data_IF_724775943496
#
_entry.id   IF_724775943496
#
_cell.length_a   1.000
_cell.length_b   1.000
_cell.length_c   1.000
_cell.angle_alpha   90.00
_cell.angle_beta   90.00
_cell.angle_gamma   90.00
#
_symmetry.space_group_name_H-M   'P 1'
#
loop_
_entity.id
_entity.type
_entity.pdbx_description
1 polymer ?
#
# COMPACT_ATOMS: atom_id res chain seq x y z
N UNK A 1 -0.67 -27.69 -25.85
CA UNK A 1 -1.67 -28.27 -24.95
C UNK A 1 -2.05 -26.48 -24.27
N UNK A 2 -3.09 -26.46 -23.87
CA UNK A 2 -3.88 -25.11 -23.21
C UNK A 2 -2.24 -24.62 -22.13
N UNK A 3 -1.55 -23.87 -22.29
CA UNK A 3 -1.13 -23.14 -21.19
C UNK A 3 -1.94 -23.18 -20.36
N UNK A 4 -1.80 -23.52 -19.20
CA UNK A 4 -2.89 -23.22 -18.18
C UNK A 4 -1.86 -22.70 -17.08
N UNK A 5 -2.26 -21.04 -17.59
CA UNK A 5 -1.50 -19.66 -16.90
C UNK A 5 -2.04 -19.75 -15.12
N UNK A 6 -0.79 -20.24 -14.55
CA UNK A 6 -0.97 -20.65 -12.88
C UNK A 6 -1.69 -19.43 -12.41
N UNK A 7 -2.32 -19.29 -12.04
CA UNK A 7 -2.88 -18.05 -11.45
C UNK A 7 -1.63 -17.86 -10.14
N UNK A 8 -1.74 -15.89 -10.08
CA UNK A 8 -0.43 -15.34 -9.24
C UNK A 8 -0.33 -15.92 -8.10
N UNK A 9 0.48 -16.36 -7.44
CA UNK A 9 0.10 -16.20 -5.74
C UNK A 9 0.04 -15.08 -5.36
N UNK A 10 -1.35 -15.57 -4.26
CA UNK A 10 -1.61 -14.55 -3.76
C UNK A 10 -0.76 -13.38 -2.45
N UNK A 11 -1.13 -12.57 -2.12
CA UNK A 11 -0.35 -11.57 -0.93
C UNK A 11 -0.08 -12.63 -0.11
N UNK A 12 -0.80 -13.28 1.02
CA UNK A 12 -1.02 -14.23 1.94
C UNK A 12 0.16 -15.01 1.47
N UNK A 13 0.03 -15.97 0.41
CA UNK A 13 0.95 -16.49 0.13
C UNK A 13 2.76 -15.87 0.10
N UNK A 14 2.87 -15.36 -0.59
CA UNK A 14 4.30 -13.98 -0.96
C UNK A 14 4.94 -13.92 0.50
N UNK A 15 3.83 -13.17 1.38
CA UNK A 15 4.12 -13.13 3.02
C UNK A 15 4.94 -14.31 3.42
N UNK A 16 3.91 -15.14 3.47
CA UNK A 16 3.95 -16.75 4.03
C UNK A 16 5.91 -17.01 3.38
N UNK A 17 6.09 -16.94 2.60
CA UNK A 17 7.70 -17.19 1.66
C UNK A 17 8.12 -15.64 2.52
N UNK A 18 8.09 -15.09 2.82
CA UNK A 18 8.96 -14.26 3.18
C UNK A 18 8.82 -14.26 4.49
N UNK A 19 8.24 -14.74 5.25
CA UNK A 19 7.92 -15.03 6.77
C UNK A 19 9.01 -16.29 6.96
N UNK A 20 8.78 -17.30 6.19
CA UNK A 20 9.76 -18.60 6.45
C UNK A 20 11.19 -18.25 5.40
N UNK A 21 11.64 -16.97 4.89
CA UNK A 21 13.04 -16.57 4.27
C UNK A 21 13.51 -15.65 5.76
N UNK A 22 12.97 -15.07 6.66
CA UNK A 22 13.35 -14.47 8.14
C UNK A 22 13.63 -15.44 8.86
N UNK A 23 13.06 -16.54 8.94
CA UNK A 23 13.02 -17.94 9.58
C UNK A 23 14.27 -18.41 9.34
N UNK A 24 14.80 -18.52 8.10
CA UNK A 24 16.13 -18.90 7.90
C UNK A 24 17.06 -18.26 7.72
N UNK A 25 17.17 -16.72 8.07
CA UNK A 25 17.78 -15.76 7.58
C UNK A 25 18.53 -15.04 8.35
N UNK A 26 17.48 -14.37 9.34
CA UNK A 26 17.36 -13.55 10.42
C UNK A 26 17.80 -13.98 11.81
N UNK A 27 18.29 -13.16 12.71
CA UNK A 27 19.15 -13.86 14.05
C UNK A 27 17.49 -13.74 14.78
N UNK A 28 17.71 -14.48 15.75
CA UNK A 28 16.32 -14.99 16.63
C UNK A 28 15.72 -13.94 17.42
N UNK A 29 16.84 -12.45 17.82
CA UNK A 29 16.54 -11.53 18.35
C UNK A 29 15.77 -10.35 17.16
N UNK A 30 16.31 -10.52 16.29
CA UNK A 30 15.52 -9.95 15.23
C UNK A 30 14.00 -10.12 14.74
N UNK A 31 14.23 -11.51 14.43
CA UNK A 31 13.10 -12.21 14.58
C UNK A 31 11.91 -11.86 15.91
N UNK A 32 12.31 -12.14 16.78
CA UNK A 32 11.27 -11.73 18.10
C UNK A 32 11.03 -10.15 18.06
N UNK A 33 12.00 -9.47 17.32
CA UNK A 33 11.61 -7.79 17.76
C UNK A 33 10.45 -7.39 16.41
N UNK A 34 10.63 -8.12 15.58
CA UNK A 34 9.57 -7.77 14.27
C UNK A 34 8.26 -8.75 14.56
N UNK A 35 8.49 -9.79 15.04
CA UNK A 35 6.82 -10.44 15.66
C UNK A 35 6.39 -9.39 17.02
N UNK A 36 7.25 -9.29 17.60
CA UNK A 36 6.63 -8.41 18.87
C UNK A 36 5.84 -7.55 18.57
N UNK A 37 6.61 -6.56 17.13
CA UNK A 37 5.65 -5.08 17.25
C UNK A 37 4.55 -5.30 16.40
N UNK A 38 4.66 -6.25 15.56
CA UNK A 38 3.20 -7.10 15.06
C UNK A 38 2.59 -7.39 15.91
N UNK A 39 2.98 -8.40 16.46
CA UNK A 39 1.62 -8.95 17.82
C UNK A 39 1.38 -7.74 18.66
N UNK A 40 1.54 -6.74 18.61
CA UNK A 40 1.59 -5.50 19.63
C UNK A 40 0.27 -4.78 19.04
N UNK A 41 0.79 -4.58 17.70
CA UNK A 41 -0.34 -3.71 16.92
C UNK A 41 -1.14 -4.33 16.29
N UNK A 42 -1.35 -5.93 15.94
CA UNK A 42 -2.86 -6.85 16.31
C UNK A 42 -3.86 -6.87 17.71
N UNK A 43 -3.15 -6.54 18.60
CA UNK A 43 -3.65 -6.69 20.00
C UNK A 43 -4.18 -5.25 20.69
N UNK A 44 -3.30 -4.39 19.73
CA UNK A 44 -4.05 -2.86 20.35
C UNK A 44 -4.53 -2.47 19.23
N UNK A 45 -5.19 -3.05 17.87
CA UNK A 45 -5.98 -2.67 16.57
C UNK A 45 -7.40 -2.38 17.38
N UNK A 46 -7.41 -1.20 17.21
CA UNK A 46 -8.78 -0.45 17.12
C UNK A 46 -9.30 -0.04 16.21
N UNK A 47 -10.60 -0.87 15.90
CA UNK A 47 -11.11 -0.26 14.00
C UNK A 47 -12.18 0.87 14.37
N UNK A 48 -12.61 1.03 15.45
CA UNK A 48 -13.48 2.26 15.74
C UNK A 48 -13.01 3.28 15.79
N UNK A 49 -11.55 3.47 15.40
CA UNK A 49 -10.45 4.82 15.51
C UNK A 49 -10.12 5.17 13.52
N UNK A 50 -10.56 3.70 12.73
CA UNK A 50 -10.27 4.01 11.52
C UNK A 50 -11.86 4.86 11.04
N UNK A 51 -10.43 4.95 9.20
CA UNK A 51 -11.94 5.97 9.09
C UNK A 51 -12.83 4.55 8.93
N UNK A 52 -14.10 4.73 7.97
CA UNK A 52 -15.38 3.85 7.81
C UNK A 52 -15.53 4.26 6.53
N UNK A 53 -16.54 2.97 5.68
CA UNK A 53 -17.41 3.46 4.49
C UNK A 53 -18.64 3.85 4.94
N UNK A 54 -18.59 5.09 4.38
CA UNK A 54 -19.62 6.51 4.27
C UNK A 54 -19.10 7.39 5.47
N UNK A 55 -17.81 7.16 5.94
CA UNK A 55 -17.32 8.61 6.18
C UNK A 55 -17.09 9.82 5.24
N UNK A 56 -16.42 10.70 4.51
CA UNK A 56 -15.87 11.86 4.12
C UNK A 56 -14.87 12.27 4.64
N UNK A 57 -14.07 11.58 3.75
CA UNK A 57 -12.57 11.81 3.95
C UNK A 57 -12.18 13.23 3.84
N UNK A 58 -10.86 13.70 5.11
CA UNK A 58 -11.14 14.97 5.10
C UNK A 58 -10.11 15.56 4.12
N UNK A 59 -10.17 17.14 3.55
CA UNK A 59 -9.49 18.08 2.95
C UNK A 59 -7.91 17.98 2.82
N UNK A 60 -6.96 17.09 2.86
CA UNK A 60 -5.72 16.52 2.65
C UNK A 60 -5.28 16.82 1.12
N UNK A 61 -3.96 17.57 1.20
CA UNK A 61 -3.09 17.38 -0.01
C UNK A 61 -2.20 15.98 -0.13
N UNK A 62 -1.96 15.62 -1.40
CA UNK A 62 -1.10 14.59 -1.70
C UNK A 62 -0.51 15.36 -2.65
N UNK A 63 1.02 15.09 -2.16
CA UNK A 63 1.82 15.43 -2.99
C UNK A 63 2.30 14.59 -4.33
N UNK A 64 2.91 15.28 -5.63
CA UNK A 64 3.37 14.79 -6.54
C UNK A 64 5.10 14.49 -6.69
N UNK A 65 5.63 14.11 -7.59
CA UNK A 65 6.95 14.32 -7.39
C UNK A 65 7.66 15.84 -8.36
N UNK A 66 6.71 16.42 -8.87
CA UNK A 66 6.92 17.59 -9.41
C UNK A 66 7.01 18.98 -8.40
N UNK A 67 6.18 18.18 -7.02
CA UNK A 67 6.05 19.38 -6.49
C UNK A 67 4.63 19.32 -6.10
N UNK A 68 3.77 19.42 -7.55
CA UNK A 68 2.06 19.52 -7.78
C UNK A 68 1.50 18.68 -6.21
N UNK A 69 0.29 19.86 -5.80
CA UNK A 69 -0.32 19.26 -4.58
C UNK A 69 -1.67 18.28 -5.35
N UNK A 70 -1.88 17.42 -4.93
CA UNK A 70 -3.44 16.71 -5.35
C UNK A 70 -4.71 17.04 -4.52
N UNK A 71 -5.52 17.55 -4.30
CA UNK A 71 -6.40 17.49 -3.74
C UNK A 71 -7.28 16.13 -4.69
N UNK A 72 -8.03 15.45 -3.00
CA UNK A 72 -8.87 14.33 -2.77
C UNK A 72 -10.10 15.06 -3.48
N UNK A 73 -10.62 15.97 -3.49
CA UNK A 73 -11.80 16.60 -4.17
C UNK A 73 -11.66 16.56 -5.73
N UNK A 74 -10.64 17.16 -6.28
CA UNK A 74 -10.44 17.06 -8.01
C UNK A 74 -9.81 15.56 -8.43
N UNK A 75 -9.49 14.72 -7.31
CA UNK A 75 -9.08 12.95 -7.85
C UNK A 75 -10.29 11.99 -8.12
N UNK A 76 -11.38 12.50 -7.06
CA UNK A 76 -12.57 12.40 -6.87
C UNK A 76 -14.03 12.72 -8.42
N UNK A 77 -13.39 13.95 -8.50
CA UNK A 77 -14.45 14.26 -9.66
C UNK A 77 -14.80 13.54 -10.58
N UNK A 78 -13.64 12.96 -11.46
CA UNK A 78 -13.44 11.82 -12.04
C UNK A 78 -13.97 10.32 -12.10
N UNK A 79 -14.09 9.93 -10.83
CA UNK A 79 -15.30 8.67 -10.59
C UNK A 79 -13.93 8.34 -9.26
N UNK A 80 -14.45 7.24 -9.22
CA UNK A 80 -14.10 6.54 -7.93
C UNK A 80 -12.32 6.46 -7.73
N UNK A 81 -11.26 6.52 -7.00
CA UNK A 81 -9.81 6.18 -6.56
C UNK A 81 -9.73 5.68 -5.91
N UNK A 82 -8.79 4.56 -6.26
CA UNK A 82 -8.04 3.63 -5.03
C UNK A 82 -6.72 4.01 -4.58
N UNK A 83 -6.65 4.16 -3.28
CA UNK A 83 -5.72 4.70 -2.80
C UNK A 83 -5.08 3.48 -1.99
N UNK A 84 -3.87 2.90 -2.14
CA UNK A 84 -2.88 2.48 -1.13
C UNK A 84 -1.66 2.58 -0.60
N UNK A 85 -2.01 2.34 0.75
CA UNK A 85 -1.09 3.04 1.85
C UNK A 85 -0.15 2.49 2.08
N UNK A 86 0.98 2.88 1.65
CA UNK A 86 2.34 1.69 2.17
C UNK A 86 3.59 2.47 3.22
N UNK A 87 4.42 1.79 4.25
CA UNK A 87 5.22 1.95 5.04
C UNK A 87 6.34 3.07 4.43
N UNK A 88 6.96 2.33 3.49
CA UNK A 88 8.01 2.88 3.35
C UNK A 88 8.67 2.13 2.27
N UNK A 89 9.58 2.75 1.43
CA UNK A 89 10.09 1.96 0.22
C UNK A 89 11.27 0.93 -0.27
N UNK A 90 11.80 0.78 1.08
CA UNK A 90 12.97 -0.20 1.21
C UNK A 90 12.39 -1.57 2.40
N UNK A 91 10.62 -1.18 2.29
CA UNK A 91 9.59 -2.27 3.59
C UNK A 91 9.53 -3.33 2.27
N UNK A 92 10.41 -4.93 3.11
CA UNK A 92 10.25 -5.79 2.02
C UNK A 92 9.00 -6.09 2.04
N UNK A 93 8.11 -6.04 2.76
CA UNK A 93 6.24 -6.25 2.49
C UNK A 93 5.99 -5.37 1.69
N UNK A 94 6.47 -4.27 1.47
CA UNK A 94 5.69 -3.31 0.70
C UNK A 94 6.46 -3.36 -0.75
N UNK A 95 7.71 -3.88 -1.28
CA UNK A 95 8.00 -4.43 -2.00
C UNK A 95 7.85 -5.55 -2.72
N UNK A 96 6.68 -6.44 -1.98
CA UNK A 96 6.30 -7.63 -2.46
C UNK A 96 4.76 -7.20 -2.85
N UNK A 97 4.49 -5.94 -1.94
CA UNK A 97 2.58 -5.68 -2.31
C UNK A 97 2.69 -4.93 -3.74
N UNK A 98 3.24 -3.83 -3.34
CA UNK A 98 3.21 -2.94 -4.90
C UNK A 98 3.28 -3.77 -5.91
N UNK A 99 4.67 -4.36 -6.54
CA UNK A 99 4.16 -5.19 -7.70
C UNK A 99 2.95 -6.47 -7.90
N UNK A 100 2.58 -6.60 -6.84
CA UNK A 100 1.15 -7.42 -6.89
C UNK A 100 0.23 -6.57 -6.75
N UNK A 101 0.05 -5.62 -6.54
CA UNK A 101 -0.92 -5.01 -7.30
C UNK A 101 -0.81 -4.19 -9.09
N UNK A 102 0.06 -3.89 -9.27
CA UNK A 102 0.96 -3.62 -10.66
C UNK A 102 0.54 -4.51 -11.63
N UNK A 103 0.50 -5.89 -11.04
CA UNK A 103 0.28 -7.21 -12.23
C UNK A 103 -0.75 -7.65 -11.88
N UNK A 104 -1.83 -7.03 -10.83
CA UNK A 104 -3.19 -7.87 -10.62
C UNK A 104 -4.26 -6.92 -9.97
N UNK A 105 -3.90 -5.81 -10.14
CA UNK A 105 -4.73 -4.46 -9.92
C UNK A 105 -4.67 -3.44 -10.56
N UNK A 106 -3.87 -2.71 -11.23
CA UNK A 106 -3.69 -1.54 -11.97
C UNK A 106 -4.39 -1.95 -13.24
N UNK A 107 -4.01 -3.13 -13.75
CA UNK A 107 -4.65 -3.69 -15.68
C UNK A 107 -5.97 -3.26 -15.23
N UNK A 108 -6.26 -4.26 -14.51
CA UNK A 108 -8.38 -4.31 -14.20
C UNK A 108 -9.02 -2.37 -14.02
N UNK A 109 -8.26 -1.80 -12.90
CA UNK A 109 -8.20 -0.38 -12.89
C UNK A 109 -8.43 0.21 -14.14
N UNK A 110 -7.02 0.52 -15.05
CA UNK A 110 -6.76 1.26 -16.08
C UNK A 110 -8.45 1.17 -16.68
N UNK A 111 -8.56 -0.47 -17.32
CA UNK A 111 -9.30 -0.66 -18.08
C UNK A 111 -11.13 -0.02 -17.95
N UNK A 112 -11.18 -0.14 -16.65
CA UNK A 112 -12.45 0.46 -15.47
C UNK A 112 -12.18 2.07 -15.59
N UNK A 113 -11.08 2.70 -16.10
CA UNK A 113 -10.90 4.22 -15.64
C UNK A 113 -10.63 4.83 -14.31
N UNK A 114 -10.59 3.98 -13.44
CA UNK A 114 -10.19 4.32 -12.16
C UNK A 114 -8.58 4.51 -11.67
N UNK A 115 -8.59 5.38 -11.09
CA UNK A 115 -6.81 6.38 -10.76
C UNK A 115 -6.40 4.98 -9.48
N UNK A 116 -5.78 4.70 -9.75
CA UNK A 116 -4.74 3.83 -8.56
C UNK A 116 -3.83 4.83 -8.19
N UNK A 117 -3.16 4.85 -6.90
CA UNK A 117 -2.48 5.55 -6.13
C UNK A 117 -1.67 5.16 -5.21
N UNK A 118 -0.81 4.83 -4.69
CA UNK A 118 0.27 4.52 -3.66
C UNK A 118 0.36 5.43 -3.37
N UNK A 119 0.30 5.68 -1.65
CA UNK A 119 0.71 6.73 -0.71
C UNK A 119 1.62 6.52 0.24
N UNK A 120 2.22 7.00 0.79
CA UNK A 120 3.63 6.86 1.67
C UNK A 120 3.98 8.73 2.19
N UNK A 121 4.61 9.05 3.22
CA UNK A 121 5.00 9.79 4.29
C UNK A 121 6.25 10.04 3.45
N UNK A 122 6.74 8.86 2.66
CA UNK A 122 8.40 9.71 2.52
C UNK A 122 8.60 10.73 1.64
N UNK A 123 9.43 11.57 1.60
CA UNK A 123 10.03 11.82 0.41
C UNK A 123 10.51 11.81 -0.99
N UNK A 124 10.61 12.53 -1.85
CA UNK A 124 10.32 11.94 -3.14
C UNK A 124 12.12 11.16 -3.75
N UNK A 125 12.89 11.18 -3.45
CA UNK A 125 13.73 10.81 -4.13
C UNK A 125 13.08 9.21 -3.51
N UNK A 126 12.74 8.64 -2.49
CA UNK A 126 12.31 7.29 -1.95
C UNK A 126 11.20 6.78 -2.46
N UNK A 127 10.40 7.70 -2.65
CA UNK A 127 9.01 7.33 -3.65
C UNK A 127 9.36 7.07 -5.12
N UNK A 128 9.88 8.29 -5.96
CA UNK A 128 10.23 7.95 -7.15
C UNK A 128 11.15 6.35 -7.63
N UNK A 129 12.47 6.61 -6.36
CA UNK A 129 12.84 5.22 -6.52
C UNK A 129 12.26 3.77 -6.39
N UNK A 130 11.44 3.51 -5.43
CA UNK A 130 10.75 2.00 -5.37
C UNK A 130 9.74 2.21 -6.96
N UNK A 131 9.13 3.65 -7.31
CA UNK A 131 8.11 3.73 -8.47
C UNK A 131 9.22 3.06 -9.74
N UNK A 132 10.57 3.42 -9.62
CA UNK A 132 11.39 3.24 -10.88
C UNK A 132 11.56 1.33 -10.58
N UNK A 133 12.09 1.07 -9.27
CA UNK A 133 12.65 -0.23 -9.26
C UNK A 133 11.21 -0.61 -9.48
N UNK A 134 10.54 -0.78 -9.43
CA UNK A 134 9.49 -1.88 -9.68
C UNK A 134 8.48 -1.51 -10.87
N UNK A 135 8.85 -0.72 -11.82
CA UNK A 135 8.17 -0.02 -12.76
C UNK A 135 6.23 0.01 -12.51
N UNK A 136 6.02 0.37 -11.67
CA UNK A 136 4.91 1.01 -10.91
C UNK A 136 3.72 2.06 -12.57
N UNK A 137 3.00 1.46 -12.96
CA UNK A 137 2.11 1.96 -13.78
C UNK A 137 1.30 3.06 -13.23
N UNK A 138 1.26 3.08 -11.99
CA UNK A 138 0.41 4.30 -11.17
C UNK A 138 1.48 4.99 -10.41
N UNK A 139 0.78 6.30 -10.20
CA UNK A 139 1.84 7.51 -9.33
C UNK A 139 1.71 6.69 -7.98
N UNK A 140 3.09 7.02 -7.09
CA UNK A 140 3.39 7.12 -5.85
C UNK A 140 3.50 8.50 -5.47
N UNK A 141 2.71 9.01 -4.60
CA UNK A 141 2.43 10.11 -3.88
C UNK A 141 2.87 10.15 -2.61
N UNK A 142 3.22 11.41 -2.05
CA UNK A 142 3.67 11.33 -0.77
C UNK A 142 2.55 12.22 0.03
N UNK A 143 2.03 11.43 1.39
CA UNK A 143 1.23 12.14 2.36
C UNK A 143 2.19 13.03 3.79
N UNK A 144 2.29 14.21 2.86
CA UNK A 144 3.35 15.13 3.69
C UNK A 144 2.76 14.99 5.19
N UNK A 145 3.90 14.56 6.47
CA UNK A 145 3.77 14.56 7.73
C UNK A 145 2.38 13.63 8.32
N UNK A 146 2.22 12.52 7.37
CA UNK A 146 1.34 11.53 7.36
C UNK A 146 0.07 12.37 7.79
N UNK A 147 -0.61 13.52 7.25
CA UNK A 147 -1.80 14.45 7.27
C UNK A 147 -2.97 13.29 6.90
N UNK A 148 -3.12 12.94 6.10
CA UNK A 148 -3.97 11.79 5.75
C UNK A 148 -4.23 11.15 6.51
N UNK A 149 -3.03 9.97 6.66
CA UNK A 149 -2.82 8.74 7.01
C UNK A 149 -3.17 8.99 8.86
N UNK A 150 -2.93 10.04 9.81
CA UNK A 150 -3.44 10.26 10.75
C UNK A 150 -4.66 10.61 11.03
N UNK A 151 -5.51 11.08 9.87
CA UNK A 151 -7.00 12.08 9.98
C UNK A 151 -7.58 10.18 9.44
N UNK A 152 -7.01 9.63 8.98
CA UNK A 152 -7.87 8.43 8.72
C UNK A 152 -7.79 7.72 10.04
N UNK A 153 -6.53 7.57 10.75
CA UNK A 153 -6.45 6.74 12.12
C UNK A 153 -5.65 5.50 11.42
N UNK A 154 -5.22 5.53 10.58
CA UNK A 154 -4.05 4.54 9.98
C UNK A 154 -2.67 4.58 10.19
N UNK A 155 -1.73 5.21 11.28
CA UNK A 155 -0.58 5.30 11.59
C UNK A 155 -0.63 4.52 12.99
N UNK A 156 0.76 3.94 13.46
CA UNK A 156 1.33 3.66 14.28
C UNK A 156 3.36 4.11 14.51
N UNK A 157 3.38 3.92 15.73
CA UNK A 157 4.64 4.27 16.36
C UNK A 157 5.44 2.58 16.61
N UNK A 158 6.76 3.10 16.77
CA UNK A 158 7.26 2.03 16.32
C UNK A 158 7.59 1.33 18.54
N UNK A 159 7.82 0.45 18.70
CA UNK A 159 7.75 -0.02 20.01
C UNK A 159 9.45 0.50 20.33
N UNK A 160 9.92 0.29 21.49
CA UNK A 160 11.35 0.49 21.80
C UNK A 160 12.24 0.22 21.41
N UNK A 161 11.73 -1.49 21.10
CA UNK A 161 12.65 -2.25 20.68
C UNK A 161 13.43 -2.20 18.94
N UNK A 162 12.20 -1.72 18.01
CA UNK A 162 11.99 -1.70 16.68
C UNK A 162 12.67 -0.79 16.49
N UNK A 163 12.49 0.69 17.28
CA UNK A 163 13.53 2.10 17.07
C UNK A 163 14.62 1.63 17.29
N UNK A 164 15.31 1.33 18.55
CA UNK A 164 16.33 1.12 19.08
C UNK A 164 16.91 -0.03 17.94
N UNK A 165 16.75 -0.56 17.28
CA UNK A 165 17.41 -1.54 15.98
C UNK A 165 17.26 -0.70 14.37
N UNK A 166 16.28 0.51 14.64
CA UNK A 166 16.33 1.29 13.78
C UNK A 166 17.58 2.13 14.11
N UNK A 167 17.73 2.75 14.55
CA UNK A 167 18.36 3.61 15.27
C UNK A 167 19.99 3.35 15.08
N UNK A 168 20.18 1.68 15.43
CA UNK A 168 21.32 1.36 15.41
C UNK A 168 21.92 1.39 14.22
N UNK A 169 20.93 1.10 13.16
CA UNK A 169 21.49 0.77 11.31
C UNK A 169 21.44 2.28 10.90
N UNK A 170 21.42 3.47 11.79
CA UNK A 170 21.68 5.22 11.50
C UNK A 170 20.31 5.63 10.79
N UNK A 171 19.38 5.02 10.85
CA UNK A 171 17.96 5.33 10.01
C UNK A 171 17.72 6.55 11.49
N UNK A 172 16.95 7.45 11.12
CA UNK A 172 16.20 8.04 11.41
C UNK A 172 15.10 8.98 10.81
N UNK A 173 13.62 9.09 11.80
CA UNK A 173 12.26 9.72 11.40
C UNK A 173 12.35 10.70 10.38
N UNK A 174 13.04 11.47 10.56
CA UNK A 174 13.13 12.72 9.77
C UNK A 174 13.65 12.34 8.14
N UNK A 175 14.36 11.70 8.13
CA UNK A 175 14.82 11.47 6.43
C UNK A 175 14.53 10.28 6.16
N UNK A 176 13.21 9.31 7.05
CA UNK A 176 12.44 8.47 6.52
C UNK A 176 11.36 8.79 6.11
N UNK A 177 10.59 9.96 7.06
CA UNK A 177 8.54 10.20 6.75
C UNK A 177 9.27 11.43 6.89
N UNK A 178 9.66 12.37 6.50
CA UNK A 178 9.51 13.80 6.84
C UNK A 178 8.77 14.49 8.35
N UNK A 179 9.08 13.38 9.40
CA UNK A 179 8.80 13.58 10.70
C UNK A 179 9.60 13.50 11.56
N UNK A 180 9.51 13.66 13.18
CA UNK A 180 10.28 14.20 14.32
C UNK A 180 10.05 12.63 15.28
N UNK A 181 8.94 11.84 14.88
CA UNK A 181 8.48 10.60 15.27
C UNK A 181 8.66 9.39 14.56
N UNK A 182 9.18 8.66 15.21
CA UNK A 182 8.99 7.09 14.45
C UNK A 182 7.69 6.35 14.01
N UNK A 183 6.69 7.16 13.79
CA UNK A 183 5.59 6.79 13.08
C UNK A 183 5.69 6.55 11.74
N UNK A 184 4.65 5.32 11.64
CA UNK A 184 4.65 5.01 9.74
C UNK A 184 3.19 4.90 9.83
N UNK A 185 2.46 4.50 8.51
CA UNK A 185 1.06 4.30 8.30
C UNK A 185 1.12 2.84 8.22
N UNK A 186 -0.47 2.59 9.00
CA UNK A 186 -0.57 0.92 8.65
C UNK A 186 -0.86 0.67 7.23
N UNK A 187 -0.39 -0.41 6.84
CA UNK A 187 -0.92 -0.93 5.18
C UNK A 187 -2.39 -1.19 4.99
N UNK A 188 -3.00 0.25 4.30
CA UNK A 188 -4.49 0.29 3.93
C UNK A 188 -4.50 0.50 2.34
N UNK A 189 -6.41 -0.14 1.84
CA UNK A 189 -6.76 0.18 0.99
C UNK A 189 -7.89 0.92 0.79
N UNK A 190 -8.22 1.99 0.28
CA UNK A 190 -9.14 2.97 0.55
C UNK A 190 -9.99 2.46 -1.08
N UNK A 191 -11.09 2.68 -1.31
CA UNK A 191 -11.59 3.22 -2.31
C UNK A 191 -12.49 4.10 -1.97
N UNK A 192 -12.49 5.24 -2.94
CA UNK A 192 -12.84 6.67 -2.71
C UNK A 192 -13.71 7.54 -3.36
N UNK A 193 -14.81 7.45 -3.07
CA UNK A 193 -15.62 7.90 -4.32
C UNK A 193 -16.41 9.33 -4.32
N UNK A 194 -16.95 9.97 -5.24
CA UNK A 194 -16.94 11.16 -5.01
C UNK A 194 -17.94 11.95 -3.95
N UNK A 195 -17.38 13.19 -3.64
CA UNK A 195 -18.01 13.64 -2.60
C UNK A 195 -17.02 13.25 -1.03
N UNK A 196 -15.58 12.74 -1.84
CA UNK A 196 -14.73 12.10 -1.20
C UNK A 196 -15.12 10.83 0.02
N UNK A 197 -16.26 10.32 -0.19
CA UNK A 197 -16.84 9.23 0.46
C UNK A 197 -16.26 7.99 0.73
N UNK A 198 -15.57 7.20 1.30
CA UNK A 198 -15.24 5.66 1.59
C UNK A 198 -16.51 4.98 1.14
N UNK A 199 -16.03 4.05 0.28
CA UNK A 199 -16.51 3.32 -0.50
C UNK A 199 -15.72 1.68 0.02
N UNK A 200 -14.58 1.38 0.20
CA UNK A 200 -14.25 0.79 0.95
C UNK A 200 -13.41 1.07 1.81
N UNK A 201 -13.11 0.62 2.43
CA UNK A 201 -12.15 0.48 3.48
C UNK A 201 -11.13 -0.99 4.04
N UNK A 202 -10.12 -1.00 3.88
CA UNK A 202 -9.50 -2.31 4.41
C UNK A 202 -7.71 -1.56 5.46
N UNK A 203 -8.16 -1.93 6.56
CA UNK A 203 -6.70 -1.17 7.64
C UNK A 203 -6.20 -2.48 8.19
N UNK A 204 -5.27 -3.18 7.61
CA UNK A 204 -4.25 -4.01 8.40
C UNK A 204 -3.23 -3.75 9.54
N UNK A 205 -3.56 -3.85 10.56
CA UNK A 205 -2.65 -3.92 12.14
C UNK A 205 -1.18 -4.81 11.77
N UNK A 206 -1.20 -5.78 10.55
CA UNK A 206 0.24 -6.29 10.75
C UNK A 206 0.43 -6.26 8.84
N UNK A 207 1.56 -5.36 8.95
CA UNK A 207 1.89 -5.21 8.07
C UNK A 207 2.37 -6.42 6.88
N UNK A 208 2.15 -7.37 6.89
CA UNK A 208 2.51 -9.02 6.55
C UNK A 208 1.03 -9.42 6.31
N UNK A 209 -0.19 -9.04 6.32
CA UNK A 209 -1.36 -9.17 5.94
C UNK A 209 -2.14 -7.95 5.25
N UNK A 210 -2.57 -7.94 3.94
CA UNK A 210 -2.97 -7.01 3.08
C UNK A 210 -3.85 -7.59 2.53
N UNK A 211 -4.76 -6.21 1.70
CA UNK A 211 -5.76 -6.81 1.02
C UNK A 211 -5.51 -7.19 -0.11
N UNK A 212 -6.08 -8.25 -0.56
CA UNK A 212 -5.93 -8.84 -1.92
C UNK A 212 -6.73 -8.64 -2.84
N UNK A 213 -6.20 -7.97 -4.43
CA UNK A 213 -6.57 -7.64 -5.54
C UNK A 213 -8.57 -8.31 -5.40
N UNK A 214 -8.82 -8.89 -5.74
CA UNK A 214 -9.84 -9.27 -5.46
C UNK A 214 -11.06 -8.75 -4.64
N UNK A 215 -10.59 -8.37 -3.33
CA UNK A 215 -11.57 -7.80 -2.63
C UNK A 215 -11.62 -6.46 -3.10
N UNK A 216 -10.52 -5.76 -3.03
CA UNK A 216 -10.72 -4.58 -4.02
C UNK A 216 -11.75 -4.23 -5.55
N UNK A 217 -11.49 -4.64 -6.50
CA UNK A 217 -12.08 -5.17 -7.28
C UNK A 217 -13.64 -5.20 -7.15
N UNK A 218 -14.01 -6.40 -6.45
CA UNK A 218 -15.31 -6.85 -5.89
C UNK A 218 -15.82 -5.39 -5.42
N UNK A 219 -15.39 -4.93 -4.62
CA UNK A 219 -15.62 -3.64 -4.01
C UNK A 219 -16.36 -2.51 -4.97
N UNK A 220 -15.80 -2.53 -6.05
CA UNK A 220 -15.77 -1.70 -7.49
C UNK A 220 -16.58 -2.55 -8.41
N UNK A 221 -17.42 -3.62 -8.03
CA UNK A 221 -18.42 -4.30 -8.94
C UNK A 221 -17.39 -4.98 -10.17
N UNK A 222 -16.23 -4.82 -10.12
CA UNK A 222 -15.07 -4.93 -11.30
C UNK A 222 -14.96 -6.67 -11.45
N UNK A 223 -14.69 -7.63 -12.72
CA UNK A 223 -14.40 -9.02 -12.35
C UNK A 223 -13.31 -8.99 -12.84
N UNK A 224 -12.46 -9.68 -11.89
CA UNK A 224 -10.90 -9.96 -11.88
C UNK A 224 -10.55 -10.71 -13.17
N UNK A 225 -11.63 -12.13 -13.92
CA UNK A 225 -11.15 -12.64 -15.29
C UNK A 225 -10.72 -11.12 -16.62
N UNK A 226 -11.75 -10.48 -16.22
CA UNK A 226 -11.41 -9.41 -17.62
C UNK A 226 -10.20 -8.56 -17.56
N UNK A 227 -10.09 -8.48 -16.60
CA UNK A 227 -8.51 -8.00 -16.78
C UNK A 227 -7.70 -8.92 -16.83
N UNK A 228 -7.91 -9.90 -16.59
CA UNK A 228 -6.89 -11.22 -17.50
C UNK A 228 -6.94 -11.59 -18.52
N UNK A 229 -7.89 -11.35 -19.55
CA UNK A 229 -8.34 -11.46 -20.82
C UNK A 229 -7.55 -10.42 -21.43
N UNK A 230 -7.88 -9.14 -20.77
CA UNK A 230 -7.06 -8.16 -21.10
C UNK A 230 -5.79 -8.27 -21.56
N UNK A 231 -4.65 -8.63 -20.17
CA UNK A 231 -3.16 -9.07 -20.13
C UNK A 231 -3.08 -9.50 -21.35
N UNK A 232 -3.40 -10.75 -21.67
CA UNK A 232 -3.51 -11.62 -22.67
C UNK A 232 -3.55 -11.17 -24.04
N UNK A 233 -4.48 -9.82 -24.56
CA UNK A 233 -4.68 -9.51 -25.77
C UNK A 233 -3.38 -8.49 -25.56
N UNK A 234 -2.86 -7.51 -24.75
CA UNK A 234 -2.15 -6.71 -24.69
C UNK A 234 -0.71 -6.87 -25.09
N UNK A 235 -0.20 -8.22 -24.29
CA UNK A 235 0.96 -9.49 -24.32
C UNK A 235 1.14 -10.06 -26.05
N UNK A 236 -0.26 -10.17 -26.28
CA UNK A 236 -0.11 -10.50 -28.12
C UNK A 236 0.19 -9.40 -28.81
N UNK A 237 -0.08 -8.41 -28.80
CA UNK A 237 -0.57 -7.57 -29.70
C UNK A 237 1.46 -6.92 -29.41
N UNK A 238 1.81 -7.22 -28.31
CA UNK A 238 3.34 -6.74 -28.30
C UNK A 238 4.48 -7.69 -28.36
N UNK A 239 4.02 -8.88 -28.89
CA UNK A 239 4.84 -10.16 -29.46
C UNK A 239 4.51 -10.39 -31.05
N UNK A 240 3.23 -9.69 -31.79
CA UNK A 240 3.73 -9.16 -33.13
C UNK A 240 4.32 -8.47 -33.66
#
# INVERSE_FOLDING_TARGET
MPDIAVAPLSLGERFRALQQERERSWSPAALAINAGQRATLRRTHDAARHVRVGDVLPDTELRREDGTLLSLDALVDGGSVVLVFFRFATCPACNIALPYYRDTLAPALAAAGVTLLAVSPQPYPALGEIARRHALPFEVVSDPALSLSRALGITYVFDDASRAVAEARGERPETLNGVSQWELPKPAVLVVGPGRIARFVDVSPDWMDRTESAAVLEALGLDARAADLARHEQEQIHAA
#
